data_IF_237116904638
#
_entry.id   IF_237116904638
#
_cell.length_a   1.000
_cell.length_b   1.000
_cell.length_c   1.000
_cell.angle_alpha   90.00
_cell.angle_beta   90.00
_cell.angle_gamma   90.00
#
_symmetry.space_group_name_H-M   'P 1'
#
loop_
_entity.id
_entity.type
_entity.pdbx_description
1 polymer ?
#
# COMPACT_ATOMS: atom_id res chain seq x y z
N UNK A 1 -0.04 27.13 -0.65
CA UNK A 1 0.78 26.42 0.44
C UNK A 1 1.07 25.24 0.29
N UNK A 2 2.20 24.73 0.50
CA UNK A 2 3.07 23.67 0.38
C UNK A 2 2.35 22.44 0.49
N UNK A 3 1.54 21.61 -0.19
CA UNK A 3 0.45 20.59 0.39
C UNK A 3 2.11 19.34 1.29
N UNK A 4 1.03 18.85 2.26
CA UNK A 4 1.56 18.46 3.05
C UNK A 4 2.15 16.86 2.47
N UNK A 5 2.61 16.03 2.78
CA UNK A 5 2.76 14.82 3.01
C UNK A 5 2.98 13.37 3.48
N UNK A 6 1.82 12.78 3.89
CA UNK A 6 1.81 11.94 4.89
C UNK A 6 1.44 10.79 4.64
N UNK A 7 2.63 9.52 5.10
CA UNK A 7 2.07 8.41 4.92
C UNK A 7 1.06 7.78 6.26
N UNK A 8 0.41 6.89 5.89
CA UNK A 8 -0.44 5.90 6.86
C UNK A 8 -0.13 4.71 6.83
N UNK A 9 0.16 3.93 7.38
CA UNK A 9 0.21 2.56 7.22
C UNK A 9 -0.79 2.03 8.53
N UNK A 10 -1.75 1.30 7.19
CA UNK A 10 -2.82 0.54 8.16
C UNK A 10 -2.60 -0.41 8.70
N UNK A 11 -3.41 -1.35 9.70
CA UNK A 11 -2.19 -2.54 10.51
C UNK A 11 -3.23 -3.02 11.26
N UNK A 12 -3.78 -4.28 11.43
CA UNK A 12 -4.77 -5.03 12.56
C UNK A 12 -3.89 -6.58 12.89
N UNK A 13 -4.27 -6.62 13.62
CA UNK A 13 -3.76 -7.92 14.18
C UNK A 13 -4.24 -9.42 13.96
N UNK A 14 -5.91 -9.30 13.40
CA UNK A 14 -6.78 -10.72 13.25
C UNK A 14 -6.41 -10.30 11.99
N UNK A 15 -5.28 -11.29 11.50
CA UNK A 15 -5.09 -12.12 9.86
C UNK A 15 -5.73 -13.30 10.12
N UNK A 16 -6.64 -13.70 8.87
CA UNK A 16 -7.04 -15.15 8.76
C UNK A 16 -6.29 -16.25 8.23
N UNK A 17 -5.37 -15.88 7.32
CA UNK A 17 -4.13 -16.62 6.64
C UNK A 17 -2.99 -17.05 7.88
N UNK A 18 -2.46 -15.69 8.24
CA UNK A 18 -1.18 -16.02 9.07
C UNK A 18 -1.33 -14.80 10.38
N UNK A 19 -2.41 -15.83 11.52
CA UNK A 19 -2.09 -14.70 12.86
C UNK A 19 -1.42 -14.41 13.57
N UNK A 20 -1.73 -12.70 14.10
CA UNK A 20 -0.93 -11.77 14.28
C UNK A 20 0.48 -11.37 13.38
N UNK A 21 0.33 -11.65 12.13
CA UNK A 21 1.48 -11.30 11.30
C UNK A 21 2.08 -9.95 11.31
N UNK A 22 1.05 -9.01 11.92
CA UNK A 22 2.26 -8.07 11.73
C UNK A 22 3.13 -7.63 13.19
N UNK A 23 3.19 -8.27 14.00
CA UNK A 23 3.99 -8.61 14.82
C UNK A 23 4.52 -9.61 15.16
N UNK A 24 4.72 -10.42 14.04
CA UNK A 24 5.84 -11.56 14.00
C UNK A 24 7.27 -11.16 13.69
N UNK A 25 8.20 -11.81 14.13
CA UNK A 25 9.49 -10.65 13.74
C UNK A 25 10.63 -11.17 13.33
N UNK A 26 11.07 -10.52 12.06
CA UNK A 26 12.48 -10.81 11.21
C UNK A 26 13.14 -9.73 12.30
N UNK A 27 14.07 -10.33 12.34
CA UNK A 27 16.02 -10.08 13.19
C UNK A 27 15.24 -9.10 14.39
N UNK A 28 14.53 -9.83 15.34
CA UNK A 28 13.86 -8.65 16.72
C UNK A 28 13.23 -7.31 16.38
N UNK A 29 13.10 -7.19 14.65
CA UNK A 29 12.27 -6.15 14.33
C UNK A 29 10.59 -6.76 13.93
N UNK A 30 9.65 -6.62 14.26
CA UNK A 30 8.33 -7.14 13.82
C UNK A 30 8.13 -6.66 12.24
N UNK A 31 7.12 -7.34 11.52
CA UNK A 31 7.14 -6.92 10.10
C UNK A 31 6.46 -5.20 9.99
N UNK A 32 5.75 -4.84 11.08
CA UNK A 32 5.19 -3.67 10.68
C UNK A 32 6.05 -2.44 10.99
N UNK A 33 7.32 -2.76 12.26
CA UNK A 33 8.10 -2.01 12.24
C UNK A 33 9.60 -2.30 10.81
N UNK A 34 9.81 -3.00 10.32
CA UNK A 34 10.35 -3.09 9.27
C UNK A 34 9.54 -2.24 7.93
N UNK A 35 8.36 -2.40 7.88
CA UNK A 35 7.25 -1.23 7.03
C UNK A 35 7.33 0.29 7.50
N UNK A 36 7.17 0.50 8.61
CA UNK A 36 7.46 2.13 9.13
C UNK A 36 9.26 2.46 9.00
N UNK A 37 10.37 1.90 9.60
CA UNK A 37 11.23 2.63 9.58
C UNK A 37 11.51 2.34 7.97
N UNK A 38 11.27 1.88 7.13
CA UNK A 38 11.71 1.73 5.11
C UNK A 38 10.82 3.10 4.74
N UNK A 39 9.49 3.19 5.48
CA UNK A 39 8.64 4.57 4.65
C UNK A 39 9.12 5.43 5.32
N UNK A 40 10.07 5.35 6.83
CA UNK A 40 10.44 6.81 7.42
C UNK A 40 11.58 7.08 6.24
N UNK A 41 12.17 6.32 5.15
CA UNK A 41 13.61 6.64 4.88
C UNK A 41 12.84 7.59 3.42
N UNK A 42 11.19 7.76 2.86
CA UNK A 42 11.20 7.98 1.95
C UNK A 42 11.49 9.59 1.92
N UNK A 43 11.73 10.18 0.79
CA UNK A 43 12.04 11.94 1.16
C UNK A 43 10.87 12.66 0.84
N UNK A 44 11.43 13.51 1.50
CA UNK A 44 9.96 14.50 1.62
C UNK A 44 8.70 14.26 2.28
N UNK A 45 8.30 13.63 2.77
CA UNK A 45 7.53 13.29 3.62
C UNK A 45 7.32 13.86 5.22
N UNK A 46 6.12 14.91 5.76
CA UNK A 46 5.87 15.03 6.61
C UNK A 46 5.66 14.55 7.71
N UNK A 47 5.06 13.39 7.62
CA UNK A 47 4.54 12.76 8.54
C UNK A 47 4.66 11.14 8.63
N UNK A 48 4.39 10.43 9.39
CA UNK A 48 4.37 8.67 8.72
C UNK A 48 3.45 8.48 10.08
N UNK A 49 2.69 7.60 10.14
CA UNK A 49 1.19 7.24 11.44
C UNK A 49 0.79 5.88 11.00
N UNK A 50 1.64 4.73 11.54
CA UNK A 50 1.47 3.30 11.82
C UNK A 50 -0.78 3.61 12.50
N UNK A 51 -1.62 3.35 11.86
CA UNK A 51 -2.76 3.22 11.92
C UNK A 51 -3.85 2.11 12.24
N UNK A 52 -3.80 1.59 13.75
CA UNK A 52 -4.19 0.60 14.48
C UNK A 52 -5.71 0.36 14.93
N UNK A 53 -6.61 -0.86 15.44
CA UNK A 53 -7.48 -0.99 16.43
C UNK A 53 -6.80 -1.84 17.54
N UNK A 54 -5.97 -2.86 17.23
CA UNK A 54 -4.74 -3.19 18.08
C UNK A 54 -3.97 -2.53 19.47
N UNK A 55 -4.68 -2.32 20.41
CA UNK A 55 -3.69 -2.15 21.90
C UNK A 55 -2.16 -2.97 21.54
N UNK A 56 -2.15 -4.19 21.09
CA UNK A 56 -0.65 -4.62 21.25
C UNK A 56 0.54 -3.82 20.24
N UNK A 57 -0.40 -3.50 18.73
CA UNK A 57 0.51 -2.56 17.89
C UNK A 57 0.69 -1.42 18.47
N UNK A 58 -0.69 -0.72 19.10
CA UNK A 58 -0.11 0.86 19.57
C UNK A 58 0.99 0.61 20.80
N UNK A 59 0.85 -0.08 21.39
CA UNK A 59 1.93 -0.48 22.62
C UNK A 59 2.96 -0.72 22.10
N UNK A 60 3.25 -1.72 21.04
CA UNK A 60 4.50 -1.78 20.55
C UNK A 60 4.82 -0.25 19.90
N UNK A 61 4.09 0.40 19.31
CA UNK A 61 4.49 1.52 18.60
C UNK A 61 4.95 2.39 19.37
N UNK A 62 4.21 3.06 20.60
CA UNK A 62 4.88 3.67 22.15
C UNK A 62 5.62 3.78 22.03
N UNK A 63 6.29 2.11 22.62
CA UNK A 63 7.39 1.70 23.21
C UNK A 63 8.70 1.76 22.27
N UNK A 64 8.80 1.76 21.18
CA UNK A 64 9.47 2.04 20.16
C UNK A 64 9.55 3.94 19.90
N UNK A 65 8.76 4.55 20.33
CA UNK A 65 8.18 5.87 19.66
C UNK A 65 7.86 5.95 18.47
N UNK A 66 7.31 5.30 17.99
CA UNK A 66 6.55 5.23 16.57
C UNK A 66 5.24 6.36 16.41
N UNK A 67 5.00 6.89 15.87
CA UNK A 67 3.71 7.90 15.83
C UNK A 67 2.58 7.04 15.28
N UNK A 68 1.57 7.14 16.36
CA UNK A 68 0.38 6.09 15.86
C UNK A 68 -0.79 6.41 16.22
N UNK A 69 -1.59 5.92 15.34
CA UNK A 69 -3.19 6.70 15.49
C UNK A 69 -4.04 5.71 15.42
N UNK A 70 -5.09 5.18 16.78
CA UNK A 70 -5.67 4.66 17.11
C UNK A 70 -7.23 4.54 16.76
N UNK A 71 -6.90 3.52 15.75
CA UNK A 71 -8.94 3.50 14.48
C UNK A 71 -9.82 2.40 15.40
N UNK A 72 -10.93 2.75 14.57
CA UNK A 72 -12.11 1.47 14.86
C UNK A 72 -11.86 0.44 14.63
N UNK A 73 -12.71 -0.54 15.31
CA UNK A 73 -12.27 -2.53 14.64
C UNK A 73 -12.67 -2.84 13.37
N UNK A 74 -14.13 -1.96 13.10
CA UNK A 74 -15.00 -2.27 12.22
C UNK A 74 -14.43 -1.85 10.44
N UNK A 75 -13.44 -1.39 10.45
CA UNK A 75 -13.00 -1.38 9.33
C UNK A 75 -12.89 -2.58 8.41
N UNK A 76 -13.35 -2.58 7.23
CA UNK A 76 -13.75 -3.79 5.69
C UNK A 76 -12.25 -4.40 5.64
N UNK A 77 -11.54 -3.07 4.88
CA UNK A 77 -10.11 -2.67 4.67
C UNK A 77 -8.94 -1.55 5.17
N UNK A 78 -8.19 -1.70 4.59
CA UNK A 78 -6.73 -0.65 5.36
C UNK A 78 -7.36 1.32 4.26
N UNK A 79 -7.91 1.47 3.13
CA UNK A 79 -8.63 2.20 3.11
C UNK A 79 -9.36 3.25 4.04
N UNK A 80 -10.36 2.58 4.42
CA UNK A 80 -11.35 2.62 5.25
C UNK A 80 -10.59 3.11 6.61
N UNK A 81 -9.74 2.50 7.27
CA UNK A 81 -8.87 2.79 8.53
C UNK A 81 -8.51 3.97 8.39
N UNK A 82 -7.36 4.16 7.26
CA UNK A 82 -6.76 5.96 7.17
C UNK A 82 -7.95 6.45 6.58
N UNK A 83 -8.81 6.44 5.92
CA UNK A 83 -9.82 7.38 6.12
C UNK A 83 -10.32 8.13 7.14
N UNK A 84 -10.76 7.29 8.25
CA UNK A 84 -10.88 7.56 9.45
C UNK A 84 -9.77 8.42 10.12
N UNK A 85 -8.28 7.66 9.82
CA UNK A 85 -7.03 8.77 10.52
C UNK A 85 -6.85 9.67 10.15
N UNK A 86 -7.23 10.12 8.80
CA UNK A 86 -7.02 11.41 8.52
C UNK A 86 -7.68 12.46 8.83
N UNK A 87 -9.30 11.81 9.43
CA UNK A 87 -9.81 13.03 10.16
C UNK A 87 -9.52 13.44 11.42
N UNK A 88 -8.46 12.69 12.17
CA UNK A 88 -8.23 12.80 13.19
C UNK A 88 -6.59 13.91 13.52
N UNK A 89 -6.14 14.00 12.42
CA UNK A 89 -5.17 15.28 11.72
C UNK A 89 -5.73 16.44 11.00
N UNK A 90 -5.37 17.28 11.56
CA UNK A 90 -5.09 18.64 10.71
C UNK A 90 -4.55 18.20 9.53
N UNK A 91 -5.29 18.45 8.58
CA UNK A 91 -4.73 18.15 7.19
C UNK A 91 -5.39 19.05 6.14
N UNK A 92 -5.13 19.77 5.16
CA UNK A 92 -5.78 20.45 4.13
C UNK A 92 -6.37 19.21 3.20
N UNK A 93 -7.74 19.20 2.84
CA UNK A 93 -8.22 19.27 1.64
C UNK A 93 -7.17 18.42 0.07
N UNK A 94 -6.07 19.00 -0.14
CA UNK A 94 -4.90 18.90 -1.20
C UNK A 94 -4.13 18.13 -0.75
N UNK A 95 -4.01 18.34 0.52
CA UNK A 95 -2.64 17.21 1.12
C UNK A 95 -2.85 15.66 0.80
N UNK A 96 -1.49 15.52 0.53
CA UNK A 96 -1.18 13.82 -0.05
C UNK A 96 -0.95 12.97 1.25
N UNK A 97 -1.83 11.83 0.85
CA UNK A 97 -1.82 10.48 1.50
C UNK A 97 -1.63 9.32 0.96
N UNK A 98 -0.48 9.03 1.05
CA UNK A 98 0.41 7.64 0.97
C UNK A 98 -0.65 6.58 1.52
N UNK A 99 -0.86 5.49 1.23
CA UNK A 99 -1.29 4.60 1.86
C UNK A 99 -0.36 3.40 1.86
N UNK A 100 0.23 3.51 2.74
CA UNK A 100 1.77 1.21 2.71
C UNK A 100 1.05 0.36 3.49
N UNK A 101 0.82 -0.32 2.69
CA UNK A 101 0.52 -1.77 3.54
C UNK A 101 0.83 -1.62 4.70
N UNK A 102 1.00 -2.47 6.03
CA UNK A 102 1.90 -2.85 7.06
C UNK A 102 1.97 -3.97 6.95
N UNK A 103 2.03 -4.58 6.25
CA UNK A 103 2.24 -6.07 5.70
C UNK A 103 3.55 -6.22 4.53
N UNK A 104 3.71 -5.00 3.86
CA UNK A 104 5.19 -5.11 3.22
C UNK A 104 6.63 -4.41 3.48
N UNK A 105 7.55 -4.96 4.13
CA UNK A 105 8.64 -4.79 4.63
C UNK A 105 9.83 -4.93 4.14
N UNK A 106 9.53 -5.41 3.14
CA UNK A 106 9.98 -5.00 1.97
C UNK A 106 10.24 -3.76 0.88
N UNK A 107 9.19 -2.52 1.52
CA UNK A 107 8.34 -1.66 0.53
C UNK A 107 9.61 -0.70 0.34
N UNK A 108 10.23 -0.46 -0.80
CA UNK A 108 11.20 0.95 -1.70
C UNK A 108 10.95 2.19 -1.42
N UNK A 109 11.34 2.69 -0.84
CA UNK A 109 11.19 4.25 -0.59
C UNK A 109 10.95 4.99 -2.00
N UNK A 110 12.18 4.65 -2.00
CA UNK A 110 12.26 5.63 -3.49
C UNK A 110 10.97 5.41 -4.75
N UNK A 111 10.23 3.96 -4.78
CA UNK A 111 9.43 3.87 -5.59
C UNK A 111 8.27 4.92 -4.82
N UNK A 112 7.95 4.97 -3.29
CA UNK A 112 6.80 6.05 -2.93
C UNK A 112 7.27 7.05 -3.39
N UNK A 113 8.58 7.91 -2.95
CA UNK A 113 8.81 9.51 -4.18
C UNK A 113 8.44 9.43 -5.44
N UNK A 114 8.88 8.31 -5.99
CA UNK A 114 8.28 8.38 -7.79
C UNK A 114 7.02 8.80 -7.46
N UNK A 115 6.07 7.40 -7.09
CA UNK A 115 4.80 7.38 -7.01
C UNK A 115 4.40 8.77 -6.45
N UNK A 116 4.41 9.47 -5.66
CA UNK A 116 3.87 10.61 -4.66
C UNK A 116 4.69 11.95 -6.14
N UNK A 117 5.56 11.85 -7.10
CA UNK A 117 6.16 12.88 -7.92
C UNK A 117 5.06 13.09 -8.87
N UNK A 118 4.87 11.62 -9.46
CA UNK A 118 4.02 11.27 -10.31
C UNK A 118 2.03 11.98 -10.03
N UNK A 119 1.93 11.56 -8.64
CA UNK A 119 0.65 11.83 -8.11
C UNK A 119 0.55 13.52 -8.25
N UNK A 120 1.68 14.18 -8.09
CA UNK A 120 1.56 15.84 -8.17
C UNK A 120 1.53 16.29 -9.71
N UNK A 121 2.12 15.39 -10.55
CA UNK A 121 2.13 15.85 -12.00
C UNK A 121 1.34 15.53 -12.84
N UNK A 122 0.27 14.77 -12.55
CA UNK A 122 -1.06 14.44 -12.97
C UNK A 122 -2.34 14.62 -12.13
N UNK A 123 -3.21 14.49 -13.04
CA UNK A 123 -4.35 15.10 -12.97
C UNK A 123 -5.57 13.47 -12.79
N UNK A 124 -4.35 12.88 -11.33
CA UNK A 124 -5.69 11.15 -11.15
C UNK A 124 -6.29 11.72 -9.63
N UNK A 125 -7.26 11.52 -9.48
CA UNK A 125 -7.94 11.12 -8.34
C UNK A 125 -7.63 10.10 -7.03
N UNK A 126 -6.79 9.37 -7.43
CA UNK A 126 -5.93 8.17 -6.95
C UNK A 126 -4.83 7.63 -7.69
N UNK A 127 -3.51 7.50 -7.11
CA UNK A 127 -2.41 6.95 -8.39
C UNK A 127 -1.79 5.26 -7.88
N UNK A 128 -2.07 4.56 -8.30
CA UNK A 128 -1.34 2.76 -7.94
C UNK A 128 -0.59 2.47 -8.66
N UNK A 129 0.70 2.79 -8.10
CA UNK A 129 1.60 2.06 -9.16
C UNK A 129 1.83 0.73 -9.30
N UNK A 130 2.31 0.20 -10.45
CA UNK A 130 2.64 -1.09 -10.92
C UNK A 130 3.81 -1.65 -11.57
N UNK A 131 4.02 -3.06 -11.32
CA UNK A 131 4.88 -3.32 -12.05
C UNK A 131 5.07 -4.32 -13.05
N UNK A 132 5.93 -4.52 -14.07
CA UNK A 132 5.84 -5.42 -15.25
C UNK A 132 6.28 -6.67 -14.87
N UNK A 133 5.66 -7.64 -15.13
CA UNK A 133 5.83 -9.40 -14.87
C UNK A 133 5.49 -9.95 -15.77
N UNK A 134 5.94 -11.04 -16.00
CA UNK A 134 5.65 -12.27 -16.64
C UNK A 134 5.57 -13.68 -16.51
N UNK A 135 5.98 -13.82 -15.09
CA UNK A 135 5.97 -15.08 -14.86
C UNK A 135 4.55 -15.23 -13.53
N UNK A 136 4.07 -16.59 -13.24
CA UNK A 136 2.87 -16.40 -12.55
C UNK A 136 1.52 -15.72 -13.13
N UNK A 137 1.30 -15.36 -14.20
CA UNK A 137 0.52 -14.77 -14.88
C UNK A 137 -1.13 -15.25 -14.69
N UNK A 138 -1.22 -16.79 -14.21
CA UNK A 138 -2.63 -17.08 -13.65
C UNK A 138 -2.81 -17.20 -11.91
N UNK A 139 -1.82 -16.48 -11.64
CA UNK A 139 -1.81 -16.67 -9.61
C UNK A 139 -3.18 -15.87 -9.69
N UNK A 140 -4.11 -15.85 -9.22
CA UNK A 140 -5.55 -15.21 -8.73
C UNK A 140 -5.15 -14.02 -7.42
N UNK A 141 -4.16 -14.51 -7.05
CA UNK A 141 -3.30 -13.64 -6.01
C UNK A 141 -2.72 -12.47 -6.25
N UNK A 142 -2.29 -12.26 -7.31
CA UNK A 142 -1.88 -10.83 -8.19
C UNK A 142 -3.22 -9.91 -9.16
N UNK A 143 -3.23 -9.07 -8.50
CA UNK A 143 -4.09 -8.08 -8.95
C UNK A 143 -3.54 -7.77 -10.90
N UNK A 144 -4.10 -7.72 -11.84
CA UNK A 144 -3.71 -7.16 -12.93
C UNK A 144 -4.19 -6.01 -13.56
N UNK A 145 -3.81 -5.07 -13.91
CA UNK A 145 -3.68 -3.95 -14.43
C UNK A 145 -4.02 -3.95 -15.84
N UNK A 146 -5.18 -3.22 -16.62
CA UNK A 146 -5.24 -2.96 -18.06
C UNK A 146 -4.90 -1.21 -18.30
N UNK A 147 -4.04 -0.68 -18.77
CA UNK A 147 -3.94 0.58 -18.64
C UNK A 147 -3.25 1.58 -19.79
N UNK A 148 -3.96 2.61 -19.78
CA UNK A 148 -4.24 2.90 -21.08
C UNK A 148 -2.58 3.74 -21.46
N UNK A 149 -2.81 4.29 -22.62
CA UNK A 149 -1.51 5.06 -23.36
C UNK A 149 -1.33 6.30 -22.03
N UNK A 150 -2.12 7.20 -21.51
CA UNK A 150 -2.14 8.49 -20.68
C UNK A 150 -1.88 7.84 -19.24
N UNK A 151 -1.65 6.54 -19.10
CA UNK A 151 -1.57 6.09 -17.90
C UNK A 151 -2.47 5.68 -16.86
N UNK A 152 -3.73 6.13 -17.42
CA UNK A 152 -5.18 5.52 -16.57
C UNK A 152 -5.23 3.95 -16.30
N UNK A 153 -5.67 3.70 -15.28
CA UNK A 153 -6.10 2.37 -15.11
C UNK A 153 -7.58 2.40 -15.51
N UNK A 154 -8.05 1.42 -16.80
CA UNK A 154 -8.83 1.15 -17.72
C UNK A 154 -10.18 0.19 -16.17
N UNK A 155 -8.92 -0.50 -16.07
CA UNK A 155 -9.81 -1.67 -15.50
C UNK A 155 -8.74 -2.85 -14.72
N UNK A 156 -8.88 -3.64 -13.49
CA UNK A 156 -8.26 -4.20 -12.53
C UNK A 156 -9.15 -5.39 -12.50
N UNK A 157 -8.00 -6.43 -12.32
CA UNK A 157 -8.51 -8.00 -12.49
C UNK A 157 -7.87 -9.11 -11.50
N UNK A 158 -8.08 -10.03 -11.08
CA UNK A 158 -7.31 -11.29 -10.84
C UNK A 158 -6.79 -12.16 -11.80
N UNK A 159 -8.04 -12.04 -12.75
CA UNK A 159 -7.98 -13.09 -14.18
C UNK A 159 -6.95 -11.99 -15.26
N UNK A 160 -6.87 -12.90 -16.31
CA UNK A 160 -5.67 -12.45 -17.37
C UNK A 160 -6.18 -11.15 -18.32
N UNK A 161 -5.94 -10.24 -17.71
CA UNK A 161 -6.21 -8.58 -18.41
C UNK A 161 -4.68 -7.93 -18.59
N UNK A 162 -4.76 -7.22 -20.26
CA UNK A 162 -5.57 -7.58 -21.18
C UNK A 162 -5.71 -9.19 -21.34
N UNK A 163 -6.24 -9.78 -22.25
CA UNK A 163 -6.04 -11.17 -22.75
C UNK A 163 -5.30 -10.71 -24.15
N UNK A 164 -4.28 -12.07 -24.36
CA UNK A 164 -3.40 -11.70 -25.06
C UNK A 164 -3.84 -12.87 -26.21
N UNK A 165 -4.30 -12.35 -27.28
CA UNK A 165 -5.03 -13.54 -28.50
C UNK A 165 -3.56 -13.48 -29.32
N UNK A 166 -2.68 -13.01 -29.44
CA UNK A 166 -1.84 -13.11 -30.67
C UNK A 166 0.14 -13.53 -29.86
N UNK A 167 0.35 -13.29 -28.64
CA UNK A 167 1.32 -13.08 -27.95
C UNK A 167 1.01 -13.61 -26.69
N UNK A 168 2.04 -14.91 -26.66
CA UNK A 168 1.96 -15.47 -25.62
C UNK A 168 2.80 -15.06 -24.47
N UNK A 169 3.78 -14.15 -24.74
CA UNK A 169 5.08 -13.54 -24.01
C UNK A 169 4.85 -12.23 -23.48
N UNK A 170 3.43 -11.90 -23.22
CA UNK A 170 3.05 -10.49 -22.87
C UNK A 170 3.54 -10.33 -21.70
N UNK A 171 4.05 -9.14 -20.86
CA UNK A 171 3.80 -8.80 -19.95
C UNK A 171 3.21 -7.97 -19.31
N UNK A 172 2.58 -8.30 -18.08
CA UNK A 172 1.45 -7.74 -17.12
C UNK A 172 1.79 -7.00 -16.03
N UNK A 173 0.73 -6.10 -16.10
CA UNK A 173 1.27 -5.02 -14.95
C UNK A 173 0.30 -5.35 -13.29
N UNK A 174 1.49 -5.52 -12.43
CA UNK A 174 0.72 -6.24 -11.15
C UNK A 174 0.50 -4.81 -10.81
N UNK A 175 -0.36 -5.16 -9.76
CA UNK A 175 -0.72 -3.93 -9.05
C UNK A 175 0.15 -3.87 -7.74
N UNK A 176 0.86 -2.61 -7.33
CA UNK A 176 1.05 -2.61 -6.03
C UNK A 176 0.55 -1.69 -5.09
N UNK A 177 0.97 -2.96 -3.61
CA UNK A 177 -0.01 -2.06 -2.43
C UNK A 177 0.16 -0.80 -1.70
N UNK A 178 0.79 0.35 -2.22
CA UNK A 178 1.37 1.25 -2.10
C UNK A 178 0.27 2.02 -3.04
N UNK A 179 -1.01 3.02 -2.25
CA UNK A 179 -2.26 3.75 -3.08
C UNK A 179 -1.93 4.97 -2.66
N UNK A 180 -1.77 6.35 -3.73
CA UNK A 180 -1.77 7.87 -3.59
C UNK A 180 -3.50 8.23 -3.52
N UNK A 181 -3.72 9.28 -2.97
CA UNK A 181 -4.69 10.19 -2.84
C UNK A 181 -4.23 11.49 -2.20
N UNK A 182 -5.44 12.57 -2.58
CA UNK A 182 -5.67 13.30 -1.71
C UNK A 182 -6.33 13.41 -0.48
N UNK A 183 -6.74 13.88 0.83
CA UNK A 183 -7.40 13.89 1.62
C UNK A 183 -9.07 13.83 1.22
N UNK A 184 -9.11 14.73 0.28
CA UNK A 184 -10.22 14.94 -0.46
C UNK A 184 -10.64 13.79 -1.19
N UNK A 185 -9.81 12.81 -2.07
CA UNK A 185 -10.18 11.88 -3.13
C UNK A 185 -10.47 10.64 -2.02
N UNK A 186 -9.47 10.51 -0.40
CA UNK A 186 -9.90 9.35 0.36
C UNK A 186 -11.23 9.42 1.35
N UNK A 187 -11.64 10.50 1.43
CA UNK A 187 -12.93 10.53 1.68
C UNK A 187 -13.96 10.67 0.87
N UNK A 188 -14.00 10.70 -0.17
CA UNK A 188 -14.44 10.73 -1.41
C UNK A 188 -14.47 9.04 -1.19
N UNK A 189 -13.86 8.46 -1.55
CA UNK A 189 -13.55 7.11 -1.43
C UNK A 189 -14.25 6.30 -0.57
N UNK A 190 -14.25 6.98 0.39
CA UNK A 190 -14.63 6.22 2.21
C UNK A 190 -16.20 6.32 1.70
N UNK A 191 -16.77 7.23 1.36
CA UNK A 191 -17.99 7.36 1.50
C UNK A 191 -19.02 6.50 0.34
N UNK A 192 -18.15 6.00 -0.58
CA UNK A 192 -18.51 4.87 -2.12
C UNK A 192 -19.02 3.65 -0.79
N UNK A 193 -20.17 2.72 -1.23
CA UNK A 193 -20.81 1.87 -0.76
C UNK A 193 -20.47 0.44 -1.87
N UNK A 194 -19.76 -0.29 -1.52
CA UNK A 194 -19.49 -1.65 -1.95
C UNK A 194 -19.73 -1.78 -3.11
N UNK A 195 -19.06 -1.79 -4.58
CA UNK A 195 -19.67 -1.98 -5.81
C UNK A 195 -19.83 -3.87 -6.30
N UNK A 196 -20.61 -4.17 -6.86
CA UNK A 196 -20.77 -5.45 -7.23
C UNK A 196 -19.08 -6.33 -7.99
N UNK A 197 -18.50 -5.18 -9.00
CA UNK A 197 -17.72 -5.71 -8.95
C UNK A 197 -15.99 -6.16 -7.89
N UNK A 198 -16.18 -4.75 -7.09
CA UNK A 198 -15.24 -4.65 -6.25
C UNK A 198 -15.49 -6.35 -5.23
N UNK A 199 -17.02 -6.70 -5.01
CA UNK A 199 -17.28 -8.24 -4.08
C UNK A 199 -17.04 -9.27 -4.78
N UNK A 200 -17.28 -9.47 -6.14
CA UNK A 200 -16.99 -10.73 -7.08
C UNK A 200 -15.41 -10.88 -7.29
N UNK A 201 -14.34 -10.14 -7.08
CA UNK A 201 -13.29 -9.88 -7.62
C UNK A 201 -12.11 -9.28 -6.37
N UNK A 202 -13.01 -9.13 -5.40
CA UNK A 202 -12.16 -8.67 -3.91
C UNK A 202 -11.15 -7.74 -4.00
N UNK A 203 -11.63 -6.70 -5.05
CA UNK A 203 -10.26 -5.78 -5.53
C UNK A 203 -11.11 -4.50 -5.03
N UNK A 204 -10.75 -4.01 -3.89
CA UNK A 204 -11.76 -2.38 -3.31
C UNK A 204 -11.27 -0.92 -4.16
N UNK A 205 -10.79 -1.12 -4.83
CA UNK A 205 -10.59 0.05 -5.90
C UNK A 205 -11.45 0.13 -6.91
N UNK A 206 -11.79 -1.06 -7.18
CA UNK A 206 -13.14 -1.16 -8.51
C UNK A 206 -14.08 -0.33 -8.17
N UNK A 207 -14.57 -0.17 -6.92
CA UNK A 207 -15.67 0.93 -6.45
C UNK A 207 -15.36 2.17 -6.85
N UNK A 208 -14.07 2.52 -6.89
CA UNK A 208 -13.71 4.01 -7.27
C UNK A 208 -13.78 3.86 -8.60
N UNK A 209 -13.53 3.25 -9.91
CA UNK A 209 -13.93 3.31 -11.22
C UNK A 209 -15.00 3.19 -11.44
N UNK A 210 -15.78 1.83 -10.84
CA UNK A 210 -17.33 1.96 -11.12
C UNK A 210 -17.96 3.57 -10.90
N UNK A 211 -17.30 4.08 -9.82
CA UNK A 211 -17.88 5.81 -9.58
C UNK A 211 -17.30 7.11 -10.09
N UNK A 212 -16.44 6.89 -11.17
CA UNK A 212 -16.07 7.16 -12.09
C UNK A 212 -15.21 8.47 -11.53
N UNK A 213 -14.31 7.73 -10.89
CA UNK A 213 -12.58 8.60 -10.35
C UNK A 213 -11.63 8.14 -11.11
N UNK A 214 -10.67 8.96 -11.63
CA UNK A 214 -9.39 9.09 -12.15
C UNK A 214 -8.51 7.97 -11.58
N UNK A 215 -8.12 6.98 -12.04
CA UNK A 215 -7.32 6.22 -11.22
C UNK A 215 -6.33 6.49 -12.30
N UNK A 216 -4.60 6.66 -11.63
CA UNK A 216 -3.91 6.44 -12.73
C UNK A 216 -2.95 5.89 -12.11
N UNK A 217 -1.46 5.21 -13.25
CA UNK A 217 -0.48 4.21 -12.99
C UNK A 217 0.30 4.59 -13.39
N UNK A 218 1.95 4.37 -12.69
CA UNK A 218 3.47 4.79 -12.93
C UNK A 218 3.63 3.30 -12.84
N UNK A 219 4.55 2.76 -13.94
CA UNK A 219 5.85 1.74 -13.87
C UNK A 219 6.68 1.87 -12.74
N UNK A 220 6.72 1.25 -11.45
CA UNK A 220 8.43 0.91 -10.73
C UNK A 220 8.69 0.25 -11.26
N UNK A 221 10.39 -0.47 -10.65
CA UNK A 221 11.08 -1.36 -10.35
C UNK A 221 11.17 -1.78 -8.95
N UNK A 222 11.86 -3.24 -9.01
CA UNK A 222 12.35 -3.44 -8.00
C UNK A 222 11.44 -4.65 -7.03
N UNK A 223 11.36 -5.30 -6.12
CA UNK A 223 10.21 -6.16 -5.60
C UNK A 223 9.42 -5.02 -4.82
N UNK A 224 8.23 -5.63 -5.09
CA UNK A 224 7.07 -5.70 -4.32
C UNK A 224 6.66 -6.79 -3.38
N UNK A 225 6.63 -6.87 -2.32
CA UNK A 225 6.47 -8.04 -1.47
C UNK A 225 5.69 -8.01 -0.22
N UNK A 226 4.12 -8.18 -0.15
CA UNK A 226 3.47 -8.48 1.07
C UNK A 226 3.59 -9.86 1.61
N UNK A 227 3.39 -9.54 3.05
CA UNK A 227 3.83 -11.26 3.89
C UNK A 227 1.68 -11.34 3.80
N UNK A 228 1.53 -12.74 3.67
CA UNK A 228 -0.35 -12.90 3.65
C UNK A 228 0.25 -14.24 4.08
N UNK A 229 0.96 -14.89 4.09
CA UNK A 229 1.02 -16.65 4.49
C UNK A 229 2.48 -16.49 4.93
N UNK A 230 2.90 -17.96 5.69
CA UNK A 230 3.93 -18.81 6.11
C UNK A 230 5.02 -18.62 5.44
N UNK A 231 4.79 -18.95 4.16
CA UNK A 231 5.59 -18.79 2.94
C UNK A 231 6.64 -17.68 2.63
N UNK A 232 5.41 -16.63 2.42
CA UNK A 232 5.74 -15.34 2.17
C UNK A 232 6.70 -14.77 3.52
N UNK A 233 6.25 -15.11 4.64
CA UNK A 233 7.21 -14.57 5.56
C UNK A 233 8.11 -14.93 6.21
N UNK A 234 8.20 -16.52 5.82
CA UNK A 234 10.04 -17.00 5.38
C UNK A 234 10.82 -16.19 4.21
N UNK A 235 10.05 -16.37 3.26
CA UNK A 235 11.14 -15.58 1.87
C UNK A 235 11.18 -14.26 2.41
N UNK A 236 10.22 -13.62 3.14
CA UNK A 236 10.61 -12.10 3.74
C UNK A 236 11.85 -12.08 4.66
N UNK A 237 12.24 -13.08 5.40
CA UNK A 237 13.33 -13.60 6.43
C UNK A 237 14.40 -13.26 5.41
N UNK A 238 14.33 -14.02 4.25
CA UNK A 238 15.50 -14.63 3.71
C UNK A 238 16.03 -13.29 2.31
N UNK A 239 15.07 -12.48 2.13
CA UNK A 239 15.20 -11.00 1.68
C UNK A 239 15.99 -10.27 2.54
N UNK A 240 15.43 -10.28 3.82
CA UNK A 240 15.60 -8.73 4.66
C UNK A 240 17.10 -9.23 5.13
N UNK A 241 17.89 -10.66 5.24
CA UNK A 241 19.19 -11.13 5.42
C UNK A 241 20.40 -10.57 4.36
N UNK A 242 19.92 -9.83 3.49
CA UNK A 242 20.93 -9.27 2.23
C UNK A 242 20.62 -7.92 1.88
N UNK A 243 19.72 -7.14 2.20
CA UNK A 243 18.89 -6.10 2.03
C UNK A 243 19.92 -4.94 2.52
N UNK A 244 19.99 -4.29 1.57
CA UNK A 244 21.10 -2.71 2.09
C UNK A 244 20.23 -2.01 2.59
N UNK A 245 18.87 -2.02 2.12
CA UNK A 245 18.20 -1.05 2.93
C UNK A 245 17.98 -0.82 3.86
N UNK A 246 17.95 -1.89 5.03
CA UNK A 246 17.50 -2.19 5.89
C UNK A 246 18.60 -1.75 7.19
N UNK A 247 20.08 -2.10 6.52
CA UNK A 247 21.31 -1.50 7.31
C UNK A 247 21.22 0.15 7.68
N UNK A 248 20.15 0.80 6.91
CA UNK A 248 20.16 2.08 7.21
C UNK A 248 19.27 2.35 8.01
N UNK A 249 18.40 1.76 8.54
CA UNK A 249 17.49 2.05 9.59
C UNK A 249 17.47 0.95 10.86
N UNK A 250 18.20 0.06 10.73
CA UNK A 250 19.32 -0.60 11.82
C UNK A 250 20.12 0.12 12.77
N UNK A 251 20.75 0.63 12.18
CA UNK A 251 22.14 1.57 12.35
C UNK A 251 21.68 3.10 13.31
N UNK A 252 20.76 3.81 12.36
CA UNK A 252 19.66 4.30 13.50
C UNK A 252 19.22 3.87 14.75
N UNK A 253 19.16 2.81 15.22
CA UNK A 253 18.60 2.45 16.74
C UNK A 253 19.91 1.92 17.28
N UNK A 254 20.92 2.79 17.20
CA UNK A 254 22.08 2.59 18.23
C UNK A 254 22.97 3.61 18.44
#
# INVERSE_FOLDING_TARGET
MKRKKIILIPSRLNSKRLPGKALLRIENIPIIGHTFYRSNLTANIDDIYVCSDSSKILSWCKKNQIPSIKTKSNHINGTERIAEAVMKLNLSMDDIIVDVQGDEPLINPKNITKAISFFEKNNFDIVVPHLKFRKEKNNTNIIKLAISNQKQILWMSRSLIPFSFFNKNLSLNKHLSTIIFTKRSLLKYSKLKPSYNEKIESIELLRALENNMKLGSISLKGASFSVDILEDYLNAIQYLKTDRTKLKYIKAKK
#
